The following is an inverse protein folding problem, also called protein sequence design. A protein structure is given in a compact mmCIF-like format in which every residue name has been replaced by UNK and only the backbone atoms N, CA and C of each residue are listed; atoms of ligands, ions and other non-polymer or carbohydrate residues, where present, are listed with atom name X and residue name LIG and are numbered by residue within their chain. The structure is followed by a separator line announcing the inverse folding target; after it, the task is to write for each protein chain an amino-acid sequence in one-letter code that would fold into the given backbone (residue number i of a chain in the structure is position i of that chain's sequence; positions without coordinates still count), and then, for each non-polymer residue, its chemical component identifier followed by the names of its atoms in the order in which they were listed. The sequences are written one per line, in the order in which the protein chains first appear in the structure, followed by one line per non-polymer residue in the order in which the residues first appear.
data_IF_430898678333
#
_entry.id   IF_430898678333
#
_cell.length_a   1.000
_cell.length_b   1.000
_cell.length_c   1.000
_cell.angle_alpha   90.00
_cell.angle_beta   90.00
_cell.angle_gamma   90.00
#
_symmetry.space_group_name_H-M   'P 1'
#
loop_
_entity.id
_entity.type
_entity.pdbx_description
1 polymer ?
#
# COMPACT_ATOMS: atom_id res chain seq x y z
N UNK A 1 -7.39 -1.63 47.97
CA UNK A 1 -6.11 -2.30 46.73
C UNK A 1 -7.10 -2.49 45.90
N UNK A 2 -7.20 -1.99 44.85
CA UNK A 2 -7.75 -2.05 43.72
C UNK A 2 -6.69 -2.15 42.34
N UNK A 3 -6.41 -3.15 41.89
CA UNK A 3 -5.59 -3.64 41.11
C UNK A 3 -6.06 -3.59 39.38
N UNK A 4 -5.69 -2.74 39.09
CA UNK A 4 -6.06 -2.22 37.48
C UNK A 4 -5.26 -3.43 36.39
N UNK A 5 -6.26 -3.80 35.84
CA UNK A 5 -5.96 -5.02 34.86
C UNK A 5 -6.29 -4.50 33.74
N UNK A 6 -4.81 -3.95 33.19
CA UNK A 6 -5.16 -3.32 31.51
C UNK A 6 -3.63 -3.72 30.98
N UNK A 7 -3.44 -4.72 30.37
CA UNK A 7 -2.47 -4.21 29.23
C UNK A 7 -2.42 -5.30 28.49
N UNK A 8 -2.95 -7.04 28.10
CA UNK A 8 -2.68 -7.94 27.09
C UNK A 8 -3.20 -7.69 25.97
N UNK A 9 -4.61 -7.25 25.67
CA UNK A 9 -5.49 -7.21 24.69
C UNK A 9 -5.18 -6.36 23.91
N UNK A 10 -5.21 -4.87 24.43
CA UNK A 10 -5.04 -4.09 23.57
C UNK A 10 -3.75 -4.30 22.28
N UNK A 11 -2.54 -4.41 23.14
CA UNK A 11 -1.43 -5.18 22.46
C UNK A 11 -1.28 -5.94 20.95
N UNK A 12 -2.30 -7.16 21.39
CA UNK A 12 -2.40 -8.43 20.05
C UNK A 12 -3.17 -7.35 19.12
N UNK A 13 -4.35 -6.70 19.31
CA UNK A 13 -5.23 -6.26 18.62
C UNK A 13 -4.27 -4.92 17.19
N UNK A 14 -4.23 -4.55 17.81
CA UNK A 14 -2.51 -3.65 17.13
C UNK A 14 -1.84 -4.01 16.46
N UNK A 15 -0.94 -5.09 16.15
CA UNK A 15 -0.25 -5.75 16.03
C UNK A 15 -1.37 -6.94 14.60
N UNK A 16 -1.88 -7.11 15.00
CA UNK A 16 -3.00 -7.75 14.07
C UNK A 16 -3.18 -6.78 12.34
N UNK A 17 -3.69 -5.50 13.28
CA UNK A 17 -3.91 -4.43 11.83
C UNK A 17 -2.26 -3.97 11.04
N UNK A 18 -1.53 -4.13 11.84
CA UNK A 18 -0.28 -3.89 11.35
C UNK A 18 0.13 -4.67 10.38
N UNK A 19 0.18 -5.87 10.46
CA UNK A 19 0.37 -7.09 9.72
C UNK A 19 -0.69 -6.76 8.09
N UNK A 20 -1.82 -6.58 8.22
CA UNK A 20 -3.26 -6.89 7.75
C UNK A 20 -2.82 -5.46 6.50
N UNK A 21 -2.37 -4.75 6.99
CA UNK A 21 -1.95 -3.40 6.31
C UNK A 21 -0.67 -3.73 5.39
N UNK A 22 0.25 -4.07 6.15
CA UNK A 22 1.87 -4.73 5.03
C UNK A 22 1.04 -5.72 4.15
N UNK A 23 0.21 -6.68 4.53
CA UNK A 23 0.21 -7.73 3.57
C UNK A 23 -0.67 -7.19 2.64
N UNK A 24 -1.85 -6.15 2.64
CA UNK A 24 -2.41 -5.67 1.69
C UNK A 24 -1.45 -5.08 0.64
N UNK A 25 -0.59 -4.15 1.22
CA UNK A 25 0.49 -3.36 0.70
C UNK A 25 1.01 -4.11 -0.49
N UNK A 26 1.43 -5.30 0.32
CA UNK A 26 2.21 -6.23 -0.60
C UNK A 26 1.30 -7.07 -1.35
N UNK A 27 0.26 -7.17 -1.35
CA UNK A 27 -1.06 -7.49 -2.15
C UNK A 27 -0.90 -6.30 -3.19
N UNK A 28 -1.31 -4.91 -2.92
CA UNK A 28 -1.46 -4.47 -4.16
C UNK A 28 -0.27 -4.00 -5.04
N UNK A 29 0.65 -3.81 -4.10
CA UNK A 29 1.93 -3.63 -4.95
C UNK A 29 2.13 -5.31 -6.16
N UNK A 30 2.55 -6.77 -5.62
CA UNK A 30 2.13 -7.35 -6.61
C UNK A 30 0.64 -7.77 -7.86
N UNK A 31 -0.13 -7.22 -7.42
CA UNK A 31 -1.55 -7.25 -8.36
C UNK A 31 -0.93 -5.80 -9.25
N UNK A 32 -0.34 -4.24 -8.80
CA UNK A 32 -0.22 -3.50 -9.87
C UNK A 32 1.13 -3.84 -10.81
N UNK A 33 2.09 -4.93 -10.51
CA UNK A 33 2.89 -5.15 -11.24
C UNK A 33 2.34 -5.87 -12.42
N UNK A 34 1.63 -7.30 -11.91
CA UNK A 34 0.78 -7.86 -12.87
C UNK A 34 -0.15 -7.55 -13.67
N UNK A 35 -0.84 -6.35 -13.61
CA UNK A 35 -1.56 -5.36 -14.14
C UNK A 35 -0.72 -4.52 -15.11
N UNK A 36 0.26 -4.23 -15.06
CA UNK A 36 1.23 -3.44 -15.95
C UNK A 36 1.68 -4.10 -17.08
N UNK A 37 1.74 -5.60 -16.69
CA UNK A 37 1.75 -6.46 -18.40
C UNK A 37 0.90 -6.67 -19.34
N UNK A 38 0.25 -5.96 -19.71
CA UNK A 38 -1.10 -6.34 -20.35
C UNK A 38 -1.00 -7.32 -21.66
N UNK A 39 0.53 -7.68 -22.47
CA UNK A 39 0.96 -8.59 -23.35
C UNK A 39 0.29 -10.18 -22.47
N UNK A 40 1.19 -10.00 -20.70
CA UNK A 40 0.87 -11.09 -20.55
C UNK A 40 -0.17 -11.75 -19.35
N UNK A 41 -1.14 -10.42 -19.31
CA UNK A 41 -2.41 -10.87 -18.86
C UNK A 41 -3.57 -10.79 -20.22
N UNK A 42 -3.19 -10.36 -21.03
CA UNK A 42 -3.98 -9.93 -22.09
C UNK A 42 -5.04 -8.77 -21.54
N UNK A 43 -5.84 -8.74 -22.57
CA UNK A 43 -7.14 -6.90 -22.46
C UNK A 43 -8.27 -7.46 -21.65
N UNK A 44 -8.75 -8.76 -21.62
CA UNK A 44 -10.06 -9.18 -20.82
C UNK A 44 -9.42 -9.05 -18.92
N UNK A 45 -8.11 -10.00 -18.99
CA UNK A 45 -7.71 -10.00 -17.92
C UNK A 45 -7.33 -8.54 -17.09
N UNK A 46 -6.56 -7.80 -17.49
CA UNK A 46 -6.25 -6.41 -17.76
C UNK A 46 -7.49 -5.62 -16.86
N UNK A 47 -8.66 -5.65 -17.79
CA UNK A 47 -9.78 -4.75 -17.35
C UNK A 47 -9.98 -4.90 -15.80
N UNK A 48 -10.72 -6.43 -15.99
CA UNK A 48 -11.11 -7.15 -14.92
C UNK A 48 -10.25 -7.06 -13.42
N UNK A 49 -8.50 -6.98 -13.41
CA UNK A 49 -7.45 -6.82 -12.83
C UNK A 49 -7.04 -5.53 -12.04
N UNK A 50 -7.37 -4.19 -13.24
CA UNK A 50 -7.34 -2.92 -12.84
C UNK A 50 -8.65 -2.49 -12.53
N UNK A 51 -9.76 -3.31 -12.07
CA UNK A 51 -10.85 -2.74 -11.52
C UNK A 51 -11.11 -3.37 -9.86
N UNK A 52 -10.42 -4.48 -9.98
CA UNK A 52 -10.33 -5.20 -9.15
C UNK A 52 -9.34 -4.15 -8.05
N UNK A 53 -8.49 -4.20 -8.46
CA UNK A 53 -6.68 -3.04 -8.08
C UNK A 53 -7.18 -2.10 -8.06
N UNK A 54 -8.36 -1.41 -8.39
CA UNK A 54 -9.13 0.08 -8.08
C UNK A 54 -9.85 -0.03 -6.58
N UNK A 55 -10.96 -1.22 -6.42
CA UNK A 55 -11.72 -1.28 -5.30
C UNK A 55 -10.49 -1.56 -4.18
N UNK A 56 -9.87 -2.55 -4.48
CA UNK A 56 -8.66 -2.38 -3.12
C UNK A 56 -8.02 -1.64 -2.85
N UNK A 57 -7.86 -0.85 -3.55
CA UNK A 57 -7.40 1.10 -3.61
C UNK A 57 -7.82 1.91 -2.56
N UNK A 58 -8.95 1.80 -3.31
CA UNK A 58 -10.15 2.51 -2.68
C UNK A 58 -10.25 2.25 -1.21
N UNK A 59 -10.35 0.66 -0.94
CA UNK A 59 -10.51 -0.04 0.63
C UNK A 59 -9.04 0.32 1.73
N UNK A 60 -8.20 0.35 0.47
CA UNK A 60 -6.30 0.72 1.10
C UNK A 60 -6.83 2.27 1.68
N UNK A 61 -7.17 2.78 1.01
CA UNK A 61 -7.41 4.45 0.94
C UNK A 61 -8.28 4.77 2.43
N UNK A 62 -9.47 4.11 2.51
CA UNK A 62 -10.31 4.30 3.43
C UNK A 62 -9.64 3.94 4.84
N UNK A 63 -8.73 2.63 4.93
CA UNK A 63 -8.68 2.07 6.02
C UNK A 63 -7.38 3.53 6.49
N UNK A 64 -6.52 4.20 5.78
CA UNK A 64 -5.83 4.59 6.01
C UNK A 64 -5.83 6.90 6.01
N UNK A 65 -7.64 6.58 5.60
CA UNK A 65 -8.00 7.95 5.38
C UNK A 65 -7.45 9.04 6.84
N UNK A 66 -7.74 8.62 7.98
CA UNK A 66 -7.57 9.57 8.92
C UNK A 66 -5.62 9.62 9.35
N UNK A 67 -4.76 8.79 8.64
CA UNK A 67 -3.55 9.28 8.27
C UNK A 67 -3.29 10.21 7.16
N UNK A 68 -4.23 10.41 5.94
CA UNK A 68 -4.25 10.84 4.97
C UNK A 68 -4.56 12.62 5.24
N UNK A 69 -5.47 12.43 6.29
CA UNK A 69 -6.37 13.59 7.02
C UNK A 69 -5.10 14.52 7.66
N UNK A 70 -4.44 13.61 8.72
CA UNK A 70 -3.70 13.95 9.14
C UNK A 70 -2.05 14.90 8.67
N UNK A 71 -1.97 14.17 7.71
CA UNK A 71 -1.04 14.21 7.37
C UNK A 71 -0.80 15.54 6.31
N UNK A 72 -2.29 15.80 5.54
CA UNK A 72 -2.39 16.88 4.65
C UNK A 72 -2.31 18.19 5.52
N UNK A 73 -2.94 17.74 6.84
CA UNK A 73 -2.47 19.31 7.71
C UNK A 73 -1.23 19.39 8.04
N UNK A 74 -0.82 18.68 7.92
CA UNK A 74 0.77 18.71 8.62
C UNK A 74 1.69 19.34 7.24
N UNK A 75 1.22 19.38 5.85
CA UNK A 75 1.92 20.52 4.41
C UNK A 75 1.90 21.58 4.98
N UNK A 76 0.90 22.15 5.95
CA UNK A 76 0.91 23.53 6.15
C UNK A 76 1.68 23.69 7.32
N UNK A 77 2.56 23.15 7.87
CA UNK A 77 3.68 23.10 8.64
C UNK A 77 4.70 23.12 8.31
N UNK A 78 6.02 23.67 9.05
CA UNK A 78 6.99 23.41 7.85
C UNK A 78 7.81 22.08 8.20
N UNK A 79 7.78 21.29 7.94
CA UNK A 79 8.32 19.65 7.99
C UNK A 79 10.12 19.89 7.40
N UNK A 80 11.03 19.00 7.97
CA UNK A 80 12.18 18.57 7.35
C UNK A 80 12.19 18.23 6.04
N UNK A 81 12.86 18.95 5.08
CA UNK A 81 13.06 18.51 3.48
C UNK A 81 12.83 17.24 2.94
N UNK A 82 13.63 16.35 3.60
CA UNK A 82 13.27 15.08 2.88
C UNK A 82 12.00 14.23 3.50
N UNK A 83 11.31 14.76 5.06
CA UNK A 83 10.11 14.44 4.66
C UNK A 83 8.89 14.59 3.97
N UNK A 84 9.16 16.00 3.51
CA UNK A 84 8.27 16.63 2.55
C UNK A 84 8.67 15.94 0.87
N UNK A 85 9.80 15.83 0.46
CA UNK A 85 9.81 14.74 -0.36
C UNK A 85 9.02 13.55 -0.79
N UNK A 86 9.31 12.84 0.35
CA UNK A 86 8.23 11.16 0.12
C UNK A 86 6.86 11.64 0.49
N UNK A 87 6.47 12.65 1.08
CA UNK A 87 4.73 13.14 1.35
C UNK A 87 4.46 13.56 -0.66
N UNK A 88 5.22 14.79 -0.78
CA UNK A 88 4.90 14.74 -2.58
C UNK A 88 5.36 13.50 -3.20
N UNK A 89 5.61 12.74 -3.25
CA UNK A 89 5.74 11.81 -3.81
C UNK A 89 4.40 10.28 -3.63
N UNK A 90 4.21 10.51 -2.53
CA UNK A 90 2.89 10.04 -2.03
C UNK A 90 1.34 10.03 -2.37
N UNK A 91 1.71 11.51 -2.40
CA UNK A 91 0.59 12.59 -3.11
C UNK A 91 0.20 12.54 -4.52
N UNK A 92 1.61 12.66 -5.10
CA UNK A 92 1.39 12.45 -6.36
C UNK A 92 1.17 10.97 -7.31
N UNK A 93 1.33 10.35 -5.98
CA UNK A 93 1.45 8.45 -6.39
C UNK A 93 -0.14 8.51 -6.28
N UNK A 94 -0.99 9.15 -5.39
CA UNK A 94 -2.33 8.59 -4.85
C UNK A 94 -3.03 9.46 -6.10
N UNK A 95 -2.72 10.80 -6.59
CA UNK A 95 -3.37 11.72 -7.50
C UNK A 95 -3.21 10.73 -9.05
N UNK A 96 -2.20 9.87 -9.52
CA UNK A 96 -1.71 9.67 -10.44
C UNK A 96 -2.46 8.44 -10.71
N UNK A 97 -2.68 7.48 -9.58
CA UNK A 97 -3.46 6.17 -9.41
C UNK A 97 -4.58 6.29 -9.50
N UNK A 98 -5.31 7.73 -8.63
CA UNK A 98 -6.98 7.74 -9.27
C UNK A 98 -7.29 8.26 -10.79
N UNK A 99 -6.30 8.59 -11.63
CA UNK A 99 -6.00 9.10 -13.00
C UNK A 99 -6.48 7.68 -13.84
N UNK A 100 -5.39 7.04 -13.00
CA UNK A 100 -4.93 5.63 -13.81
C UNK A 100 -6.00 4.97 -14.23
N UNK A 101 -6.96 4.59 -12.68
CA UNK A 101 -8.11 3.96 -12.64
C UNK A 101 -9.18 4.08 -13.35
N UNK A 102 -9.61 5.36 -12.62
CA UNK A 102 -10.35 5.98 -13.74
C UNK A 102 -10.41 6.05 -14.84
N UNK A 103 -9.47 6.25 -15.85
CA UNK A 103 -9.23 6.66 -17.49
C UNK A 103 -9.36 5.00 -17.76
N UNK A 104 -8.65 4.04 -17.43
CA UNK A 104 -9.16 2.88 -17.42
C UNK A 104 -10.17 1.72 -17.10
N UNK A 105 -11.09 2.45 -16.25
CA UNK A 105 -12.71 2.00 -16.05
C UNK A 105 -12.93 2.89 -17.47
N UNK A 106 -12.60 3.71 -17.91
CA UNK A 106 -13.52 4.17 -18.68
C UNK A 106 -13.49 4.12 -20.46
N UNK A 107 -11.83 3.63 -20.69
CA UNK A 107 -11.50 2.86 -21.83
C UNK A 107 -11.67 1.40 -22.15
N UNK A 108 -11.96 0.90 -20.89
CA UNK A 108 -12.30 -0.48 -20.67
C UNK A 108 -13.37 -1.20 -21.85
N UNK A 109 -13.54 -1.67 -22.56
CA UNK A 109 -14.34 -2.57 -23.81
C UNK A 109 -14.93 -3.77 -23.35
N UNK A 110 -14.15 -4.84 -22.47
CA UNK A 110 -14.42 -6.38 -22.62
C UNK A 110 -15.04 -6.10 -21.05
N UNK A 111 -14.54 -5.50 -19.71
CA UNK A 111 -15.54 -5.71 -18.77
C UNK A 111 -16.88 -4.52 -18.66
N UNK A 112 -16.63 -3.40 -19.18
CA UNK A 112 -17.79 -2.66 -19.22
C UNK A 112 -18.84 -3.37 -20.25
N UNK A 113 -18.19 -3.86 -21.69
CA UNK A 113 -19.44 -4.68 -22.49
C UNK A 113 -20.33 -5.68 -22.08
N UNK A 114 -19.30 -6.26 -20.94
CA UNK A 114 -20.21 -7.21 -20.66
C UNK A 114 -20.78 -7.25 -19.31
N UNK A 115 -21.17 -5.78 -18.48
CA UNK A 115 -22.13 -4.96 -18.12
C UNK A 115 -22.98 -4.12 -18.69
N UNK A 116 -23.04 -4.50 -20.50
CA UNK A 116 -24.06 -3.34 -21.02
C UNK A 116 -24.08 -1.94 -21.34
N UNK A 117 -22.61 -1.58 -21.06
CA UNK A 117 -22.17 -0.12 -20.92
C UNK A 117 -21.11 -0.07 -22.33
N UNK A 118 -21.42 0.77 -22.89
CA UNK A 118 -20.30 0.67 -24.10
C UNK A 118 -19.82 2.23 -23.86
N UNK A 119 -18.57 2.76 -24.22
CA UNK A 119 -17.70 3.82 -24.22
C UNK A 119 -17.86 4.10 -25.41
N UNK A 120 -17.49 5.82 -25.96
CA UNK A 120 -17.23 5.76 -27.08
C UNK A 120 -15.68 5.83 -27.48
N UNK A 121 -14.79 5.18 -28.26
CA UNK A 121 -13.42 5.04 -28.58
C UNK A 121 -12.56 6.49 -28.61
N UNK A 122 -12.24 6.84 -27.99
CA UNK A 122 -11.63 8.13 -27.73
C UNK A 122 -10.14 8.77 -27.02
N UNK A 123 -8.91 8.86 -28.12
CA UNK A 123 -7.99 8.76 -28.14
C UNK A 123 -7.36 9.70 -26.97
N UNK A 124 -8.20 10.77 -26.56
CA UNK A 124 -7.33 11.14 -25.24
C UNK A 124 -7.81 10.44 -24.18
N UNK A 125 -8.50 9.63 -23.59
CA UNK A 125 -8.49 8.93 -22.51
C UNK A 125 -7.47 8.11 -22.80
N UNK A 126 -7.19 6.99 -23.57
CA UNK A 126 -6.04 5.92 -24.10
C UNK A 126 -4.69 6.46 -23.82
N UNK A 127 -4.57 8.28 -24.56
CA UNK A 127 -3.02 8.87 -23.91
C UNK A 127 -3.01 9.01 -22.62
N UNK A 128 -3.83 9.54 -21.85
CA UNK A 128 -4.12 9.63 -20.52
C UNK A 128 -3.80 9.02 -19.79
N UNK A 129 -4.59 7.75 -20.07
CA UNK A 129 -4.18 6.55 -19.46
C UNK A 129 -2.71 5.53 -19.49
N UNK A 130 -2.41 5.83 -20.87
CA UNK A 130 -0.65 5.30 -20.92
C UNK A 130 0.13 6.41 -20.50
N UNK A 131 -0.38 7.49 -20.49
CA UNK A 131 1.12 8.65 -19.98
C UNK A 131 1.00 8.23 -18.19
N UNK A 132 -0.34 8.22 -17.50
CA UNK A 132 -0.45 7.86 -15.64
C UNK A 132 0.30 6.52 -15.64
N UNK A 133 0.16 5.66 -16.83
CA UNK A 133 0.78 4.23 -16.51
C UNK A 133 2.16 4.28 -16.56
N UNK A 134 2.83 5.05 -17.50
CA UNK A 134 4.35 5.52 -17.12
C UNK A 134 4.55 6.00 -15.74
N UNK A 135 4.15 6.87 -15.96
CA UNK A 135 4.20 7.94 -14.98
C UNK A 135 3.94 6.87 -13.52
N UNK A 136 3.15 6.39 -13.36
CA UNK A 136 2.78 5.27 -11.94
C UNK A 136 3.91 4.26 -11.63
N UNK A 137 4.80 3.79 -12.98
CA UNK A 137 6.00 2.91 -12.88
C UNK A 137 7.15 3.90 -12.06
N UNK A 138 7.11 5.06 -12.61
CA UNK A 138 8.55 5.51 -11.79
C UNK A 138 7.79 6.29 -10.13
N UNK A 139 6.73 6.81 -10.23
CA UNK A 139 6.24 6.89 -9.07
C UNK A 139 5.81 5.82 -7.79
N UNK A 140 5.78 4.76 -8.19
CA UNK A 140 5.93 3.56 -7.21
C UNK A 140 7.39 2.70 -6.94
N UNK A 141 8.19 3.13 -7.98
CA UNK A 141 9.54 2.90 -8.09
C UNK A 141 10.33 3.96 -7.09
N UNK A 142 9.91 4.74 -7.09
CA UNK A 142 10.73 6.34 -6.26
C UNK A 142 9.72 5.80 -5.06
N UNK A 143 8.44 5.76 -4.67
CA UNK A 143 8.00 5.20 -3.35
C UNK A 143 8.71 4.21 -2.77
N UNK A 144 8.89 2.82 -3.24
CA UNK A 144 9.58 2.29 -2.79
C UNK A 144 11.29 2.35 -2.34
N UNK A 145 11.60 3.35 -2.84
CA UNK A 145 13.20 3.25 -2.97
C UNK A 145 13.63 4.12 -1.73
N UNK A 146 12.76 5.24 -1.70
CA UNK A 146 12.72 6.47 -0.28
C UNK A 146 12.31 5.83 1.15
N UNK A 147 11.53 4.77 0.92
CA UNK A 147 10.91 4.26 1.91
C UNK A 147 11.65 2.41 2.27
N UNK A 148 12.52 1.97 1.55
CA UNK A 148 13.13 1.09 1.60
C UNK A 148 13.68 0.66 3.02
N UNK A 149 14.35 1.71 3.67
CA UNK A 149 15.05 1.34 5.38
C UNK A 149 13.29 1.25 5.89
N UNK A 150 12.36 1.39 5.97
CA UNK A 150 11.21 1.32 6.54
C UNK A 150 10.96 -0.05 6.64
N UNK A 151 10.17 -0.23 5.13
CA UNK A 151 10.34 -1.64 4.57
C UNK A 151 11.34 -2.92 5.24
N UNK A 152 13.16 -2.91 4.60
CA UNK A 152 13.41 -3.68 5.68
C UNK A 152 13.18 -3.82 7.24
N UNK A 153 12.86 -2.48 7.90
CA UNK A 153 12.92 -2.93 9.16
C UNK A 153 12.07 -3.55 9.84
N UNK A 154 10.85 -3.54 9.29
CA UNK A 154 9.13 -4.08 9.14
C UNK A 154 9.57 -5.43 8.84
N UNK A 155 10.02 -5.95 7.48
CA UNK A 155 10.46 -7.19 7.30
C UNK A 155 10.89 -7.75 8.77
N UNK A 156 12.05 -7.53 8.85
CA UNK A 156 12.74 -8.31 9.39
C UNK A 156 12.25 -8.09 11.17
N UNK A 157 11.31 -7.01 11.31
CA UNK A 157 10.66 -7.15 12.80
C UNK A 157 9.87 -8.12 12.97
N UNK A 158 8.45 -8.50 12.03
CA UNK A 158 7.76 -9.28 11.69
C UNK A 158 7.34 -10.37 11.06
N UNK A 159 8.92 -10.48 10.56
CA UNK A 159 8.65 -11.88 9.41
C UNK A 159 9.99 -12.30 10.20
N UNK A 160 11.19 -11.92 10.10
CA UNK A 160 12.19 -12.45 10.30
C UNK A 160 11.98 -13.13 11.64
N UNK A 161 12.03 -12.02 12.63
CA UNK A 161 12.77 -12.14 14.36
C UNK A 161 12.04 -13.36 14.85
N UNK A 162 10.38 -13.65 14.28
CA UNK A 162 9.54 -15.17 15.27
C UNK A 162 10.03 -16.18 14.49
N UNK A 163 10.23 -16.06 13.13
CA UNK A 163 10.44 -17.32 12.56
C UNK A 163 12.29 -17.76 12.53
N UNK A 164 13.26 -16.74 13.20
CA UNK A 164 14.44 -17.31 13.65
C UNK A 164 14.59 -16.79 15.39
N UNK A 165 13.45 -17.08 16.09
CA UNK A 165 13.42 -16.94 17.50
C UNK A 165 14.58 -18.16 18.19
N UNK A 166 15.79 -17.16 18.56
CA UNK A 166 16.70 -17.54 19.69
C UNK A 166 15.84 -17.33 20.94
N UNK A 167 15.72 -18.95 21.52
CA UNK A 167 14.84 -18.58 23.12
C UNK A 167 16.17 -17.92 23.71
N UNK A 168 15.51 -16.89 23.91
CA UNK A 168 16.98 -16.39 24.83
C UNK A 168 16.86 -17.51 26.18
N UNK A 169 17.82 -17.97 26.48
CA UNK A 169 18.39 -18.67 27.29
C UNK A 169 18.20 -18.07 28.82
N UNK A 170 17.48 -18.75 29.71
CA UNK A 170 17.05 -18.39 31.53
C UNK A 170 18.61 -17.72 31.58
N UNK A 171 18.75 -16.67 32.09
CA UNK A 171 19.46 -16.32 32.85
C UNK A 171 19.80 -16.94 33.99
N UNK A 172 20.71 -18.26 34.58
CA UNK A 172 20.48 -19.18 35.60
C UNK A 172 20.82 -17.60 36.42
N UNK A 173 20.08 -17.74 37.61
CA UNK A 173 20.28 -17.10 38.72
C UNK A 173 21.90 -17.73 39.23
N UNK A 174 22.94 -16.81 39.36
CA UNK A 174 24.20 -17.10 40.35
C UNK A 174 23.67 -17.29 41.78
N UNK A 175 23.24 -18.68 41.84
CA UNK A 175 23.14 -19.00 43.67
C UNK A 175 24.47 -18.13 44.50
N UNK A 176 23.86 -16.89 45.21
CA UNK A 176 24.69 -16.58 45.98
C UNK A 176 25.34 -17.44 47.06
N UNK A 177 26.78 -18.40 47.30
CA UNK A 177 27.22 -19.01 48.07
C UNK A 177 26.41 -17.70 49.77
N UNK A 178 26.50 -18.59 50.89
CA UNK A 178 26.35 -18.24 51.99
C UNK A 178 27.23 -19.42 52.42
#
# INVERSE_FOLDING_TARGET
MTTITISSERKRRRFSETLKNYWLDVALFFAFIIDMNTRFTGIPIHEWLGIGFGLALIYHLLLHWNWIVSITRRLMRKLPSGQRLRYLIDLLLFVDMVILVMTGIWISEVAMGQLGISFAPNFFWRRLHTQTADLAIWLVALHLALDWKWILSTTKRYLWRPLTGRRRKPRLADGGEA
#
